data_IF_600784778570
#
_entry.id   IF_600784778570
#
_cell.length_a   1.000
_cell.length_b   1.000
_cell.length_c   1.000
_cell.angle_alpha   90.00
_cell.angle_beta   90.00
_cell.angle_gamma   90.00
#
_symmetry.space_group_name_H-M   'P 1'
#
loop_
_entity.id
_entity.type
_entity.pdbx_description
1 polymer ?
#
# COMPACT_ATOMS: atom_id res chain seq x y z
N UNK A 1 -22.83 -9.67 -2.68
CA UNK A 1 -22.42 -9.37 -1.40
C UNK A 1 -21.27 -9.77 -1.06
N UNK A 2 -21.45 -11.49 -0.78
CA UNK A 2 -20.22 -12.14 -0.43
C UNK A 2 -19.03 -12.15 -1.37
N UNK A 3 -18.97 -11.84 -2.26
CA UNK A 3 -17.79 -11.54 -3.37
C UNK A 3 -17.44 -10.50 -2.79
N UNK A 4 -17.67 -9.46 -2.53
CA UNK A 4 -17.19 -8.14 -2.08
C UNK A 4 -16.37 -8.25 -0.88
N UNK A 5 -17.54 -9.13 -0.30
CA UNK A 5 -16.51 -9.63 1.25
C UNK A 5 -15.34 -10.19 0.82
N UNK A 6 -15.28 -11.26 0.59
CA UNK A 6 -14.26 -12.07 0.12
C UNK A 6 -12.78 -11.55 -0.52
N UNK A 7 -13.14 -10.46 -1.55
CA UNK A 7 -12.44 -9.88 -2.18
C UNK A 7 -11.61 -8.84 -0.44
N UNK A 8 -11.99 -8.33 -0.14
CA UNK A 8 -11.90 -7.07 0.77
C UNK A 8 -11.16 -7.62 1.94
N UNK A 9 -11.50 -9.25 1.89
CA UNK A 9 -10.58 -10.06 3.22
C UNK A 9 -9.33 -9.96 2.90
N UNK A 10 -9.79 -10.77 1.51
CA UNK A 10 -8.30 -11.11 0.72
C UNK A 10 -7.43 -9.64 0.32
N UNK A 11 -7.62 -8.33 0.60
CA UNK A 11 -7.68 -6.81 0.18
C UNK A 11 -6.88 -6.51 1.42
N UNK A 12 -7.93 -6.77 3.00
CA UNK A 12 -6.56 -6.46 4.10
C UNK A 12 -5.68 -7.40 4.76
N UNK A 13 -5.35 -9.04 4.21
CA UNK A 13 -4.42 -9.53 4.17
C UNK A 13 -3.69 -9.05 3.16
N UNK A 14 -3.47 -8.76 2.08
CA UNK A 14 -2.76 -8.58 1.35
C UNK A 14 -1.54 -7.29 1.21
N UNK A 15 -2.75 -5.67 1.88
CA UNK A 15 -2.13 -4.74 2.80
C UNK A 15 -1.32 -4.84 3.29
N UNK A 16 -1.98 -6.06 4.45
CA UNK A 16 -0.52 -6.06 5.32
C UNK A 16 0.53 -6.54 4.78
N UNK A 17 0.26 -7.41 4.13
CA UNK A 17 1.72 -7.87 3.87
C UNK A 17 2.43 -6.77 3.07
N UNK A 18 1.99 -5.99 1.66
CA UNK A 18 2.24 -5.00 1.59
C UNK A 18 3.07 -4.03 2.71
N UNK A 19 2.41 -3.52 3.44
CA UNK A 19 3.04 -2.91 5.01
C UNK A 19 4.07 -3.86 5.22
N UNK A 20 4.37 -4.78 5.46
CA UNK A 20 5.38 -5.48 5.83
C UNK A 20 6.50 -5.59 5.23
N UNK A 21 5.84 -5.54 3.98
CA UNK A 21 7.36 -5.61 2.55
C UNK A 21 7.86 -4.55 2.75
N UNK A 22 7.12 -3.49 2.82
CA UNK A 22 7.78 -2.05 3.26
C UNK A 22 8.47 -1.70 4.27
N UNK A 23 7.83 -2.38 5.43
CA UNK A 23 8.89 -2.45 6.40
C UNK A 23 10.36 -3.07 6.29
N UNK A 24 10.07 -4.07 5.79
CA UNK A 24 11.40 -5.42 5.38
C UNK A 24 12.21 -4.19 4.35
N UNK A 25 11.85 -3.12 3.05
CA UNK A 25 12.61 -2.22 2.57
C UNK A 25 13.42 -1.17 3.09
N UNK A 26 12.56 -1.08 4.31
CA UNK A 26 13.26 0.40 5.23
C UNK A 26 14.07 -0.38 6.17
N UNK A 27 13.57 -1.53 7.03
CA UNK A 27 14.70 -2.21 7.63
C UNK A 27 16.54 -2.41 7.56
N UNK A 28 16.26 -2.89 5.84
CA UNK A 28 17.77 -3.67 5.12
C UNK A 28 18.11 -1.92 4.15
N UNK A 29 17.91 -0.96 4.54
CA UNK A 29 18.18 0.13 3.43
C UNK A 29 17.87 0.14 2.25
N UNK A 30 17.05 -0.47 2.01
CA UNK A 30 16.54 -0.34 0.85
C UNK A 30 15.51 0.32 -0.17
N UNK A 31 15.54 1.39 0.26
CA UNK A 31 14.57 2.47 -0.44
C UNK A 31 15.16 3.34 -1.33
N UNK A 32 16.38 2.89 -1.58
CA UNK A 32 17.20 3.49 -2.82
C UNK A 32 17.42 2.10 -3.90
N UNK A 33 16.98 0.62 -3.55
CA UNK A 33 17.32 0.05 -4.57
C UNK A 33 17.24 -0.01 -5.66
N UNK A 34 16.57 0.41 -6.71
CA UNK A 34 16.46 0.97 -7.78
C UNK A 34 16.30 2.68 -7.90
N UNK A 35 17.38 3.00 -9.04
CA UNK A 35 17.48 4.41 -8.85
C UNK A 35 16.48 4.82 -9.99
N UNK A 36 15.55 3.93 -10.68
CA UNK A 36 14.13 4.38 -11.44
C UNK A 36 13.20 4.16 -10.87
N UNK A 37 12.06 4.03 -11.43
CA UNK A 37 10.74 3.33 -11.59
C UNK A 37 9.34 4.03 -12.82
N UNK A 38 9.23 3.06 -13.54
CA UNK A 38 8.51 1.97 -12.12
C UNK A 38 9.52 -0.01 -12.08
N UNK A 39 10.24 0.62 -13.24
CA UNK A 39 11.36 -0.45 -13.33
C UNK A 39 12.63 -0.32 -12.03
N UNK A 40 13.72 -1.16 -12.61
CA UNK A 40 14.49 -1.34 -11.40
C UNK A 40 16.03 -1.49 -12.50
N UNK A 41 16.52 -0.29 -12.77
CA UNK A 41 17.91 -0.40 -13.53
C UNK A 41 17.57 0.00 -15.08
N UNK A 42 16.46 0.55 -15.26
CA UNK A 42 15.69 0.18 -16.64
C UNK A 42 15.50 -1.05 -17.03
N UNK A 43 15.25 -2.04 -16.20
CA UNK A 43 14.46 -3.31 -16.42
C UNK A 43 13.08 -3.40 -15.84
N UNK A 44 12.41 -4.12 -16.42
CA UNK A 44 10.84 -4.87 -15.35
C UNK A 44 11.42 -4.90 -14.23
N UNK A 45 12.20 -5.73 -13.81
CA UNK A 45 12.58 -6.07 -12.72
C UNK A 45 13.84 -5.81 -12.80
N UNK A 46 15.02 -6.63 -11.46
CA UNK A 46 16.14 -6.09 -11.01
C UNK A 46 16.86 -7.42 -12.18
N UNK A 47 18.08 -6.97 -12.66
CA UNK A 47 19.29 -7.58 -13.35
C UNK A 47 19.72 -9.03 -12.61
N UNK A 48 20.06 -9.83 -13.30
CA UNK A 48 20.32 -11.30 -12.58
C UNK A 48 21.15 -12.13 -13.05
N UNK A 49 21.90 -11.71 -14.19
CA UNK A 49 23.31 -12.10 -14.96
C UNK A 49 24.39 -10.99 -15.20
N UNK A 50 25.56 -11.40 -15.31
CA UNK A 50 26.51 -10.22 -15.34
C UNK A 50 26.53 -9.09 -16.34
N UNK A 51 25.97 -9.75 -17.75
CA UNK A 51 25.56 -8.68 -18.63
C UNK A 51 24.94 -7.61 -18.16
N UNK A 52 23.83 -8.26 -18.28
CA UNK A 52 22.45 -6.70 -17.28
C UNK A 52 22.80 -6.47 -16.27
N UNK A 53 24.00 -6.70 -15.16
CA UNK A 53 24.07 -6.16 -14.22
C UNK A 53 25.49 -4.85 -14.67
N UNK A 54 26.15 -5.46 -15.74
CA UNK A 54 27.18 -4.68 -16.33
C UNK A 54 26.62 -3.75 -17.04
N UNK A 55 25.66 -3.83 -17.66
CA UNK A 55 24.54 -3.12 -18.36
C UNK A 55 23.99 -2.11 -17.55
N UNK A 56 23.07 -2.86 -15.92
CA UNK A 56 22.71 -1.50 -15.15
C UNK A 56 23.72 -0.61 -14.96
N UNK A 57 25.26 -0.94 -14.36
CA UNK A 57 26.24 -0.30 -14.32
C UNK A 57 26.76 1.15 -14.98
N UNK A 58 26.35 0.74 -16.20
CA UNK A 58 26.83 1.80 -17.50
C UNK A 58 25.68 2.83 -17.34
N UNK A 59 24.64 2.70 -17.19
CA UNK A 59 23.58 3.45 -17.39
C UNK A 59 23.10 3.85 -15.89
N UNK A 60 23.27 3.77 -14.63
CA UNK A 60 23.69 4.05 -13.87
C UNK A 60 24.72 4.49 -12.87
N UNK A 61 26.04 5.03 -13.28
CA UNK A 61 27.70 5.10 -12.73
C UNK A 61 27.48 5.55 -11.26
N UNK A 62 26.23 6.56 -10.94
CA UNK A 62 26.74 6.82 -9.59
C UNK A 62 25.70 6.21 -8.22
N UNK A 63 24.95 4.84 -9.04
CA UNK A 63 24.18 4.18 -8.16
C UNK A 63 24.28 2.81 -8.50
N UNK A 64 25.35 2.07 -7.75
CA UNK A 64 26.26 0.82 -7.80
C UNK A 64 25.18 -0.11 -7.31
N UNK A 65 25.03 -1.49 -8.41
CA UNK A 65 24.26 -2.46 -8.33
C UNK A 65 24.20 -3.13 -7.06
N UNK A 66 23.18 -3.56 -6.01
CA UNK A 66 23.10 -4.48 -4.88
C UNK A 66 22.22 -4.65 -4.73
N UNK A 67 22.16 -6.31 -5.18
CA UNK A 67 20.69 -7.17 -5.58
C UNK A 67 19.91 -7.39 -3.92
N UNK A 68 20.71 -7.41 -3.11
CA UNK A 68 20.32 -7.35 -1.44
C UNK A 68 18.75 -6.04 -1.37
N UNK A 69 19.25 -4.97 -1.67
CA UNK A 69 18.30 -4.09 -1.90
C UNK A 69 17.55 -3.56 -3.23
N UNK A 70 17.73 -4.34 -4.59
CA UNK A 70 16.94 -4.54 -5.48
C UNK A 70 15.85 -4.93 -5.41
N UNK A 71 16.11 -6.49 -4.68
CA UNK A 71 14.56 -7.12 -4.61
C UNK A 71 13.62 -6.68 -3.21
N UNK A 72 14.01 -6.21 -2.01
CA UNK A 72 12.86 -6.12 -1.24
C UNK A 72 12.45 -5.09 -1.75
N UNK A 73 12.56 -3.75 -2.55
CA UNK A 73 12.17 -2.92 -3.33
C UNK A 73 11.61 -3.72 -4.39
N UNK A 74 11.70 -3.90 -5.57
CA UNK A 74 11.09 -4.65 -6.30
C UNK A 74 10.21 -5.84 -6.05
N UNK A 75 10.36 -6.92 -5.24
CA UNK A 75 9.10 -6.96 -4.22
C UNK A 75 8.26 -6.17 -3.63
N UNK A 76 8.50 -5.48 -3.06
CA UNK A 76 6.85 -4.47 -2.56
C UNK A 76 6.58 -3.34 -3.60
N UNK A 77 7.26 -3.39 -4.67
CA UNK A 77 6.40 -2.85 -5.88
C UNK A 77 5.37 -3.74 -6.38
N UNK A 78 6.21 -4.97 -6.75
CA UNK A 78 4.77 -5.84 -7.68
C UNK A 78 3.80 -6.20 -6.47
N UNK A 79 3.81 -6.23 -5.59
CA UNK A 79 2.58 -6.73 -4.27
C UNK A 79 2.25 -5.58 -4.00
N UNK A 80 2.11 -4.16 -4.30
CA UNK A 80 1.75 -3.19 -4.15
C UNK A 80 1.05 -3.03 -5.53
N UNK A 81 1.65 -3.22 -6.61
CA UNK A 81 1.21 -3.29 -8.28
C UNK A 81 -0.21 -4.28 -7.90
N UNK A 82 0.19 -5.47 -7.40
CA UNK A 82 -1.31 -6.69 -7.38
C UNK A 82 -2.59 -6.01 -6.26
N UNK A 83 -1.83 -5.17 -5.51
CA UNK A 83 -3.18 -4.79 -4.27
C UNK A 83 -3.92 -3.72 -5.49
N UNK A 84 -3.47 -2.98 -6.22
CA UNK A 84 -3.85 -2.08 -7.08
C UNK A 84 -5.17 -2.68 -7.68
N UNK A 85 -4.46 -3.47 -8.48
CA UNK A 85 -5.16 -4.78 -9.38
C UNK A 85 -6.23 -5.55 -8.82
N UNK A 86 -6.20 -5.85 -7.22
CA UNK A 86 -7.27 -6.45 -6.65
C UNK A 86 -8.37 -5.29 -5.98
N UNK A 87 -7.97 -3.75 -6.13
CA UNK A 87 -8.71 -2.70 -5.49
C UNK A 87 -9.89 -2.82 -7.12
N UNK A 88 -8.99 -2.71 -8.42
CA UNK A 88 -10.01 -2.55 -9.77
C UNK A 88 -10.97 -3.69 -9.65
N UNK A 89 -10.23 -4.82 -9.57
CA UNK A 89 -11.42 -6.15 -9.64
C UNK A 89 -12.91 -5.65 -8.26
N UNK A 90 -12.34 -5.47 -7.17
CA UNK A 90 -13.72 -5.05 -6.07
C UNK A 90 -14.06 -3.92 -6.93
N UNK A 91 -13.79 -2.82 -6.85
CA UNK A 91 -14.55 -1.88 -7.83
C UNK A 91 -15.57 -2.48 -8.84
N UNK A 92 -15.11 -3.09 -10.31
CA UNK A 92 -15.85 -3.58 -11.04
C UNK A 92 -17.20 -4.36 -10.00
N UNK A 93 -16.55 -5.00 -9.40
CA UNK A 93 -17.73 -6.22 -8.60
C UNK A 93 -18.48 -5.22 -7.98
N UNK A 94 -18.10 -4.56 -7.19
CA UNK A 94 -18.99 -2.98 -6.43
C UNK A 94 -19.64 -2.40 -7.52
N UNK A 95 -19.85 -2.36 -8.84
CA UNK A 95 -20.93 -2.06 -9.56
C UNK A 95 -22.03 -2.96 -9.79
N UNK A 96 -21.06 -4.25 -10.36
CA UNK A 96 -21.70 -5.43 -10.62
C UNK A 96 -22.95 -6.11 -9.80
N UNK A 97 -22.01 -6.05 -8.95
CA UNK A 97 -22.94 -7.09 -7.79
C UNK A 97 -23.88 -6.46 -6.76
N UNK A 98 -24.11 -4.86 -6.37
CA UNK A 98 -24.63 -4.79 -5.46
C UNK A 98 -25.25 -3.27 -6.04
N UNK A 99 -26.10 -2.80 -5.53
CA UNK A 99 -27.03 -1.40 -5.72
C UNK A 99 -26.51 -0.29 -4.49
N UNK A 100 -25.71 -0.75 -3.55
CA UNK A 100 -25.14 -0.27 -2.54
C UNK A 100 -24.64 1.25 -2.80
N UNK A 101 -24.65 2.10 -3.01
CA UNK A 101 -23.93 3.49 -3.37
C UNK A 101 -22.92 3.76 -2.58
N UNK A 102 -22.73 3.83 -1.48
CA UNK A 102 -21.96 4.01 -0.14
C UNK A 102 -20.95 2.62 -1.10
N UNK A 103 -20.95 1.79 -0.87
CA UNK A 103 -20.10 0.60 -1.10
C UNK A 103 -19.25 0.87 -2.39
N UNK A 104 -20.25 1.41 -3.74
CA UNK A 104 -19.18 1.60 -4.66
C UNK A 104 -18.38 3.27 -4.62
N UNK A 105 -19.08 4.17 -3.76
CA UNK A 105 -18.35 5.53 -3.52
C UNK A 105 -16.91 5.07 -2.59
N UNK A 106 -17.18 4.03 -1.75
CA UNK A 106 -15.87 3.67 -0.91
C UNK A 106 -14.88 2.93 -1.46
N UNK A 107 -15.14 1.90 -2.72
CA UNK A 107 -14.65 1.02 -3.02
C UNK A 107 -13.89 2.32 -4.57
N UNK A 108 -14.19 3.10 -5.05
CA UNK A 108 -13.66 3.78 -6.05
C UNK A 108 -12.82 4.70 -5.42
N UNK A 109 -13.26 5.75 -4.25
CA UNK A 109 -12.37 5.90 -3.48
C UNK A 109 -10.96 5.11 -3.31
N UNK A 110 -11.06 4.14 -2.84
CA UNK A 110 -10.23 3.39 -2.25
C UNK A 110 -8.83 3.12 -3.64
N UNK A 111 -9.62 2.85 -4.44
CA UNK A 111 -8.70 2.64 -5.74
C UNK A 111 -8.45 4.02 -6.51
N UNK A 112 -9.04 5.13 -6.14
CA UNK A 112 -8.06 6.56 -6.45
C UNK A 112 -7.11 7.02 -5.53
N UNK A 113 -7.57 6.49 -4.30
CA UNK A 113 -6.48 6.10 -2.79
C UNK A 113 -5.36 5.57 -3.10
N UNK A 114 -5.43 4.16 -3.57
CA UNK A 114 -4.36 3.48 -4.33
C UNK A 114 -3.40 4.15 -5.11
N UNK A 115 -3.98 4.40 -6.37
CA UNK A 115 -3.00 5.28 -7.03
C UNK A 115 -2.70 7.04 -6.70
N UNK A 116 -2.97 7.23 -5.96
CA UNK A 116 -2.60 7.89 -5.33
C UNK A 116 -1.04 8.09 -4.37
N UNK A 117 -1.17 6.35 -3.69
CA UNK A 117 -0.02 5.92 -2.86
C UNK A 117 1.07 5.18 -3.84
N UNK A 118 0.55 4.52 -5.06
CA UNK A 118 1.47 4.82 -6.02
C UNK A 118 2.29 5.67 -6.63
N UNK A 119 2.02 7.35 -6.43
CA UNK A 119 2.46 8.33 -6.75
C UNK A 119 3.32 8.34 -5.31
N UNK A 120 2.98 8.20 -4.66
CA UNK A 120 3.67 8.79 -3.25
C UNK A 120 4.94 7.73 -3.19
N UNK A 121 4.34 6.34 -3.52
CA UNK A 121 5.75 5.33 -4.21
C UNK A 121 7.16 5.93 -4.54
N UNK A 122 6.38 6.58 -6.07
CA UNK A 122 7.31 6.82 -6.75
C UNK A 122 8.20 8.06 -6.34
N UNK A 123 7.01 9.20 -5.60
CA UNK A 123 8.30 10.22 -4.72
C UNK A 123 9.40 9.92 -3.62
N UNK A 124 8.92 8.59 -3.30
CA UNK A 124 9.98 8.29 -2.09
C UNK A 124 11.53 7.94 -2.73
N UNK A 125 11.59 7.57 -4.55
CA UNK A 125 12.56 7.18 -4.68
C UNK A 125 13.31 8.19 -5.23
N UNK A 126 12.16 9.43 -6.05
CA UNK A 126 12.45 10.57 -6.90
C UNK A 126 12.89 11.72 -5.89
N UNK A 127 12.58 11.93 -4.55
CA UNK A 127 12.82 12.56 -3.49
C UNK A 127 13.84 12.00 -2.94
N UNK A 128 14.96 11.18 -3.00
CA UNK A 128 15.46 10.56 -2.30
C UNK A 128 15.37 10.17 -0.39
N UNK A 129 14.14 9.51 -0.39
CA UNK A 129 13.50 9.07 0.86
C UNK A 129 13.16 10.59 1.97
N UNK A 130 12.64 11.85 0.83
CA UNK A 130 12.35 12.42 1.67
C UNK A 130 11.75 12.30 2.88
N UNK A 131 11.84 12.76 4.24
CA UNK A 131 11.28 11.83 5.36
C UNK A 131 9.32 12.53 5.69
N UNK A 132 8.91 13.00 5.12
CA UNK A 132 7.54 13.44 4.89
C UNK A 132 6.82 12.85 4.13
N UNK A 133 7.49 12.13 3.00
CA UNK A 133 6.89 11.85 1.90
C UNK A 133 6.79 10.20 2.51
N UNK A 134 7.78 9.76 2.79
CA UNK A 134 7.71 8.15 3.05
C UNK A 134 6.89 7.82 4.89
N UNK A 135 7.05 8.62 5.44
CA UNK A 135 5.55 8.75 6.78
C UNK A 135 4.43 8.78 6.19
N UNK A 136 4.06 10.13 5.06
CA UNK A 136 2.87 9.84 4.18
C UNK A 136 2.57 8.50 3.58
N UNK A 137 3.64 8.25 2.80
CA UNK A 137 3.10 7.16 2.44
C UNK A 137 3.03 5.79 2.91
N UNK A 138 3.66 5.72 4.35
CA UNK A 138 3.54 4.73 5.32
C UNK A 138 1.99 4.84 5.61
N UNK A 139 1.71 6.16 6.42
CA UNK A 139 0.33 6.44 7.00
C UNK A 139 -0.92 5.98 5.99
N UNK A 140 -0.60 6.25 4.55
CA UNK A 140 -1.38 5.95 3.45
C UNK A 140 -1.60 4.31 3.12
N UNK A 141 0.11 3.45 3.46
CA UNK A 141 -0.47 1.97 3.42
C UNK A 141 -1.81 1.82 5.01
N UNK A 142 -1.72 2.65 5.48
CA UNK A 142 -2.07 1.59 7.13
C UNK A 142 -3.93 2.29 6.51
N UNK A 143 -4.13 3.79 5.91
CA UNK A 143 -5.17 4.35 5.83
C UNK A 143 -5.91 3.35 4.19
N UNK A 144 -5.09 2.55 3.59
CA UNK A 144 -5.68 1.67 2.58
C UNK A 144 -5.62 0.04 3.03
N UNK A 145 -4.87 -0.32 4.25
CA UNK A 145 -5.46 -1.27 4.90
C UNK A 145 -7.11 -0.96 5.73
N UNK A 146 -7.32 0.27 6.11
CA UNK A 146 -8.27 0.63 6.98
C UNK A 146 -9.63 0.56 6.21
N UNK A 147 -9.57 1.12 5.06
CA UNK A 147 -10.40 1.41 3.83
C UNK A 147 -11.01 -0.41 3.57
N UNK A 148 -9.99 -1.34 3.24
CA UNK A 148 -10.25 -2.64 2.95
C UNK A 148 -11.43 -3.40 3.92
N UNK A 149 -10.75 -2.56 5.39
CA UNK A 149 -11.18 -3.35 6.49
C UNK A 149 -12.96 -2.82 6.31
N UNK A 150 -13.01 -1.89 6.54
CA UNK A 150 -14.20 -0.69 6.27
C UNK A 150 -14.88 -1.00 5.20
N UNK A 151 -14.75 -1.16 4.15
CA UNK A 151 -15.69 -2.14 2.98
C UNK A 151 -15.88 -3.32 3.45
N UNK A 152 -15.09 -4.39 4.11
CA UNK A 152 -15.55 -5.43 4.71
C UNK A 152 -16.45 -5.62 5.62
N UNK A 153 -16.18 -4.71 6.62
CA UNK A 153 -17.22 -4.53 7.56
C UNK A 153 -18.57 -4.23 7.20
N UNK A 154 -18.76 -3.07 6.18
CA UNK A 154 -19.55 -2.59 5.12
C UNK A 154 -20.40 -3.64 4.86
N UNK A 155 -19.66 -4.38 3.95
CA UNK A 155 -20.01 -6.01 3.38
C UNK A 155 -20.75 -7.18 4.22
N UNK A 156 -20.53 -6.98 5.58
CA UNK A 156 -21.08 -7.85 6.67
C UNK A 156 -22.21 -7.40 6.86
N UNK A 157 -23.57 -8.21 6.84
CA UNK A 157 -24.76 -7.96 8.05
C UNK A 157 -24.14 -8.02 9.66
N UNK A 158 -23.38 -7.28 10.27
CA UNK A 158 -23.10 -7.78 11.47
C UNK A 158 -24.03 -6.75 12.60
N UNK A 159 -25.02 -7.61 12.80
CA UNK A 159 -25.96 -7.53 13.41
C UNK A 159 -25.32 -6.85 15.13
N UNK A 160 -24.50 -7.61 15.51
CA UNK A 160 -23.60 -7.01 16.89
C UNK A 160 -23.40 -5.99 17.03
N UNK A 161 -22.98 -5.52 16.21
CA UNK A 161 -22.30 -3.72 16.28
C UNK A 161 -23.73 -3.08 16.57
N UNK A 162 -24.26 -3.15 16.12
CA UNK A 162 -25.84 -2.19 16.34
C UNK A 162 -26.48 -2.49 17.63
N UNK A 163 -26.00 -3.26 18.56
CA UNK A 163 -26.02 -3.70 20.11
C UNK A 163 -24.86 -3.13 21.17
N UNK A 164 -23.94 -2.91 20.16
CA UNK A 164 -22.78 -2.49 21.24
C UNK A 164 -22.68 -1.02 21.04
N UNK A 165 -23.07 -0.40 22.32
CA UNK A 165 -22.93 0.93 22.94
C UNK A 165 -22.30 1.21 23.71
N UNK A 166 -20.86 1.53 23.44
CA UNK A 166 -19.90 2.07 24.55
C UNK A 166 -19.78 3.62 24.61
N UNK A 167 -19.97 4.08 25.48
CA UNK A 167 -19.99 5.57 25.61
C UNK A 167 -19.20 6.09 25.61
N UNK A 168 -18.65 7.74 25.08
CA UNK A 168 -17.83 8.11 24.56
C UNK A 168 -16.67 7.36 23.47
N UNK A 169 -16.86 6.38 23.23
CA UNK A 169 -16.06 5.69 22.30
C UNK A 169 -15.58 6.99 21.11
N UNK A 170 -16.21 7.73 20.30
CA UNK A 170 -15.96 8.28 19.59
C UNK A 170 -14.32 9.86 19.95
N UNK A 171 -14.63 9.69 21.38
CA UNK A 171 -13.49 10.36 22.43
C UNK A 171 -12.07 10.08 22.81
N UNK A 172 -12.60 8.09 23.14
CA UNK A 172 -11.44 7.26 23.38
C UNK A 172 -10.76 7.26 22.11
N UNK A 173 -11.58 7.10 20.54
CA UNK A 173 -10.41 6.91 19.39
C UNK A 173 -10.21 8.53 19.29
N UNK A 174 -10.74 9.59 19.07
CA UNK A 174 -10.15 10.50 18.95
C UNK A 174 -8.90 10.86 19.62
N UNK A 175 -8.64 10.56 21.13
CA UNK A 175 -7.38 10.57 21.35
C UNK A 175 -6.29 9.50 21.36
N UNK A 176 -6.85 8.22 20.97
CA UNK A 176 -5.82 7.10 20.79
C UNK A 176 -5.05 7.89 19.20
N UNK A 177 -6.06 8.11 18.10
CA UNK A 177 -5.38 8.72 16.75
C UNK A 177 -4.20 9.60 17.91
N UNK A 178 -5.11 10.56 18.26
CA UNK A 178 -3.70 12.04 18.24
C UNK A 178 -2.45 11.22 18.92
N UNK A 179 -2.91 10.26 19.65
CA UNK A 179 -1.77 9.81 20.58
C UNK A 179 -0.68 9.14 19.61
N UNK A 180 -1.22 8.35 18.43
CA UNK A 180 -0.38 7.62 17.37
C UNK A 180 0.12 8.30 16.32
N UNK A 181 -0.63 9.77 16.19
CA UNK A 181 -0.04 10.70 15.07
C UNK A 181 1.44 11.24 15.79
N UNK A 182 1.40 11.33 17.35
CA UNK A 182 2.41 12.02 18.20
C UNK A 182 3.56 11.05 18.32
N UNK A 183 3.08 9.82 18.22
CA UNK A 183 3.77 8.74 18.56
C UNK A 183 4.90 8.63 17.09
N UNK A 184 4.54 8.61 16.04
CA UNK A 184 4.98 8.81 14.34
C UNK A 184 5.71 9.82 14.01
N UNK A 185 5.14 10.88 14.77
CA UNK A 185 6.26 11.96 14.55
C UNK A 185 7.96 12.37 15.20
N UNK A 186 7.58 11.46 16.51
CA UNK A 186 8.19 11.39 17.40
C UNK A 186 9.32 10.50 17.17
#
# INVERSE_FOLDING_TARGET
MNNIRNLSFIGICMAFVVIALGAWTRLVDAGLGCPDWPGCYGFIVFPTNEAEIALAESRYPMFPYDINKAIPEVVHRYFAAALGLLAIFLVYLSFKSTNDKAIRGWASFLLVFICCQGLFGYLTVSLKLLPIIVTAHLFGGFTTLTLFYFIYLKSRNFQIFNQINISNLRVIAGIAFVVLIFQIFL
#
